data_IF_341598942865
#
_entry.id   IF_341598942865
#
_cell.length_a   1.000
_cell.length_b   1.000
_cell.length_c   1.000
_cell.angle_alpha   90.00
_cell.angle_beta   90.00
_cell.angle_gamma   90.00
#
_symmetry.space_group_name_H-M   'P 1'
#
loop_
_entity.id
_entity.type
_entity.pdbx_description
1 polymer ?
#
# COMPACT_ATOMS: atom_id res chain seq x y z
N UNK A 1 -17.40 0.77 1.95
CA UNK A 1 -16.20 0.14 1.36
C UNK A 1 -15.55 0.12 2.63
N UNK A 2 -14.74 -1.31 3.05
CA UNK A 2 -13.90 -1.84 4.41
C UNK A 2 -12.80 -1.26 3.95
N UNK A 3 -11.64 -1.20 5.16
CA UNK A 3 -10.37 -0.75 5.36
C UNK A 3 -9.62 -1.99 5.40
N UNK A 4 -9.33 -2.59 4.39
CA UNK A 4 -8.05 -3.36 4.32
C UNK A 4 -7.21 -3.20 5.96
N UNK A 5 -6.44 -4.44 6.17
CA UNK A 5 -5.40 -4.51 6.85
C UNK A 5 -3.97 -5.39 6.49
N UNK A 6 -2.93 -4.97 6.35
CA UNK A 6 -1.89 -5.23 5.54
C UNK A 6 -2.10 -6.82 5.00
N UNK A 7 -2.69 -7.99 6.42
CA UNK A 7 -2.92 -9.41 5.93
C UNK A 7 -4.07 -9.32 4.31
N UNK A 8 -5.18 -8.29 4.51
CA UNK A 8 -6.05 -8.82 3.73
C UNK A 8 -5.48 -8.19 2.30
N UNK A 9 -5.05 -6.97 2.79
CA UNK A 9 -4.12 -6.46 1.41
C UNK A 9 -3.30 -7.02 0.51
N UNK A 10 -2.30 -7.90 1.11
CA UNK A 10 -1.60 -9.15 0.89
C UNK A 10 -2.14 -10.36 -0.48
N UNK A 11 -3.29 -10.77 0.45
CA UNK A 11 -4.32 -11.86 -0.17
C UNK A 11 -5.09 -11.04 -1.34
N UNK A 12 -5.97 -10.28 -0.97
CA UNK A 12 -6.00 -9.37 -2.06
C UNK A 12 -5.12 -9.05 -3.65
N UNK A 13 -4.35 -8.71 -3.19
CA UNK A 13 -2.82 -8.66 -4.24
C UNK A 13 -2.18 -9.91 -4.95
N UNK A 14 -2.16 -10.22 -3.99
CA UNK A 14 -1.73 -11.44 -3.98
C UNK A 14 -0.01 -11.79 -3.96
N UNK A 15 0.36 -10.36 -3.11
CA UNK A 15 1.67 -10.32 -2.69
C UNK A 15 1.95 -10.44 -1.39
N UNK A 16 3.04 -10.69 -1.01
CA UNK A 16 3.55 -10.94 0.40
C UNK A 16 2.97 -9.30 0.95
N UNK A 17 2.74 -9.60 2.70
CA UNK A 17 2.79 -8.76 3.22
C UNK A 17 3.49 -7.58 3.63
N UNK A 18 4.85 -7.71 3.66
CA UNK A 18 5.81 -7.18 3.64
C UNK A 18 6.60 -6.08 2.45
N UNK A 19 5.82 -6.76 1.03
CA UNK A 19 5.71 -6.12 -0.23
C UNK A 19 4.88 -5.00 0.14
N UNK A 20 3.65 -5.42 0.55
CA UNK A 20 2.56 -4.43 0.47
C UNK A 20 2.89 -3.01 1.63
N UNK A 21 3.72 -3.59 2.68
CA UNK A 21 4.21 -2.64 3.46
C UNK A 21 5.32 -1.39 3.38
N UNK A 22 6.01 -2.36 2.82
CA UNK A 22 6.67 -1.69 1.39
C UNK A 22 6.61 -0.83 0.50
N UNK A 23 6.09 -0.84 -0.05
CA UNK A 23 4.86 -0.07 -1.15
C UNK A 23 4.18 1.15 -0.79
N UNK A 24 3.57 0.39 0.37
CA UNK A 24 3.25 1.79 1.42
C UNK A 24 4.11 2.81 2.26
N UNK A 25 4.71 1.87 2.51
CA UNK A 25 6.02 3.20 3.15
C UNK A 25 7.17 3.61 1.92
N UNK A 26 6.83 3.45 0.77
CA UNK A 26 7.95 4.10 0.00
C UNK A 26 6.91 4.89 -1.02
N UNK A 27 5.81 4.97 -1.10
CA UNK A 27 4.50 5.77 -1.14
C UNK A 27 4.14 5.23 -2.63
N UNK A 28 4.75 4.55 -3.00
CA UNK A 28 4.31 3.56 -4.33
C UNK A 28 2.56 2.81 -3.99
N UNK A 29 2.14 2.41 -2.87
CA UNK A 29 0.58 2.17 -2.55
C UNK A 29 0.18 3.37 -1.77
N UNK A 30 -1.18 3.65 -2.05
CA UNK A 30 -1.40 4.67 -0.86
C UNK A 30 -2.00 3.97 0.17
N UNK A 31 -1.84 4.25 1.69
CA UNK A 31 -2.45 3.84 2.88
C UNK A 31 -2.04 4.67 3.57
N UNK A 32 -3.13 4.76 4.96
CA UNK A 32 -3.03 5.12 5.70
C UNK A 32 -2.57 3.96 7.24
N UNK A 33 -1.57 4.93 7.88
CA UNK A 33 -0.99 4.37 8.99
C UNK A 33 -1.76 4.62 10.62
N UNK A 34 -1.84 3.77 10.85
CA UNK A 34 -2.92 3.91 12.34
C UNK A 34 -1.80 3.98 13.70
N UNK A 35 -1.52 5.11 14.06
CA UNK A 35 -0.85 5.14 15.58
C UNK A 35 0.46 5.38 15.57
N UNK A 36 0.59 6.25 14.71
CA UNK A 36 1.88 6.63 14.11
C UNK A 36 2.72 5.81 13.76
N UNK A 37 4.35 5.74 14.49
CA UNK A 37 5.22 5.36 13.86
C UNK A 37 5.28 4.06 13.94
N UNK A 38 5.42 3.29 13.79
CA UNK A 38 5.04 1.55 14.24
C UNK A 38 3.48 1.29 14.15
N UNK A 39 2.47 1.91 14.01
CA UNK A 39 1.04 1.51 13.67
C UNK A 39 1.07 0.82 12.38
N UNK A 40 -0.09 0.06 12.61
CA UNK A 40 -0.85 -0.73 11.43
C UNK A 40 -1.04 0.02 10.62
N UNK A 41 -0.69 -0.62 9.11
CA UNK A 41 -1.13 -0.25 7.66
C UNK A 41 -3.04 -0.24 8.12
N UNK A 42 -3.23 0.47 6.62
CA UNK A 42 -4.44 0.07 6.57
C UNK A 42 -4.99 0.75 5.07
N UNK A 43 -5.47 -0.03 4.23
CA UNK A 43 -5.71 -0.03 3.32
C UNK A 43 -7.29 0.26 2.21
N UNK A 44 -6.97 0.98 0.99
CA UNK A 44 -8.55 0.71 0.74
C UNK A 44 -8.17 0.27 -0.42
N UNK A 45 -8.96 -0.73 -1.07
CA UNK A 45 -9.59 -1.45 -1.91
C UNK A 45 -9.06 -0.98 -3.54
N UNK A 46 -9.55 0.57 -3.85
CA UNK A 46 -9.26 0.86 -4.56
C UNK A 46 -7.87 1.05 -4.94
N UNK A 47 -7.55 1.69 -4.19
CA UNK A 47 -5.74 2.03 -4.31
C UNK A 47 -5.31 1.02 -4.18
N UNK A 48 -5.06 -0.30 -3.99
CA UNK A 48 -4.82 -1.77 -4.28
C UNK A 48 -4.89 -1.92 -5.61
N UNK A 49 -6.11 -2.16 -5.88
CA UNK A 49 -6.30 -2.32 -7.38
C UNK A 49 -5.56 -1.05 -8.60
N UNK A 50 -5.25 0.06 -8.16
CA UNK A 50 -4.83 1.25 -9.01
C UNK A 50 -3.06 0.54 -8.72
N UNK A 51 -2.34 -0.13 -7.78
CA UNK A 51 -1.61 -0.10 -7.44
C UNK A 51 -0.95 -1.59 -8.44
N UNK A 52 -1.79 -2.77 -8.15
CA UNK A 52 -1.69 -3.56 -9.37
C UNK A 52 -1.70 -3.50 -10.43
N UNK A 53 -2.37 -2.70 -11.10
CA UNK A 53 -2.59 -2.31 -12.40
C UNK A 53 -1.72 -1.40 -12.76
N UNK A 54 -0.26 -1.31 -12.26
CA UNK A 54 1.19 -0.72 -12.15
C UNK A 54 0.89 1.12 -12.42
N UNK A 55 -0.65 1.67 -12.05
CA UNK A 55 -0.85 2.80 -11.72
C UNK A 55 -0.94 3.34 -10.27
N UNK A 56 -0.15 2.93 -9.70
CA UNK A 56 0.53 3.24 -8.44
C UNK A 56 1.14 4.43 -8.29
N UNK A 57 1.38 5.26 -7.69
CA UNK A 57 2.14 6.84 -7.24
C UNK A 57 3.60 6.54 -7.07
N UNK A 58 4.36 5.82 -8.83
CA UNK A 58 5.71 6.14 -7.99
C UNK A 58 6.30 7.53 -8.36
N UNK A 59 7.14 7.97 -6.94
CA UNK A 59 7.60 8.95 -7.26
C UNK A 59 8.56 9.16 -8.43
N UNK A 60 8.07 9.85 -8.91
CA UNK A 60 9.41 10.38 -9.91
C UNK A 60 11.06 10.13 -9.28
N UNK A 61 11.23 9.14 -8.99
CA UNK A 61 12.52 8.96 -8.16
C UNK A 61 13.88 9.35 -9.60
N UNK A 62 13.60 10.13 -10.60
CA UNK A 62 14.64 10.90 -11.44
C UNK A 62 14.34 12.63 -11.01
N UNK A 63 14.52 13.12 -9.76
CA UNK A 63 14.80 14.75 -10.16
C UNK A 63 16.35 14.81 -9.19
N UNK A 64 16.71 14.54 -10.30
CA UNK A 64 18.78 15.09 -10.16
C UNK A 64 19.47 14.93 -11.50
#
# INVERSE_FOLDING_TARGET
MGWMTTAEAAEHSRHHPKTVERAARSGELRGVQRGGRGGSWRFQEFELDLWIKGKGKKRDANAR
#
